data_IF_999821929977
#
_entry.id   IF_999821929977
#
_cell.length_a   1.000
_cell.length_b   1.000
_cell.length_c   1.000
_cell.angle_alpha   90.00
_cell.angle_beta   90.00
_cell.angle_gamma   90.00
#
_symmetry.space_group_name_H-M   'P 1'
#
loop_
_entity.id
_entity.type
_entity.pdbx_description
1 polymer ?
#
# COMPACT_ATOMS: atom_id res chain seq x y z
N UNK A 1 30.49 -12.57 -55.35
CA UNK A 1 30.40 -13.64 -54.57
C UNK A 1 30.52 -13.19 -52.85
N UNK A 2 29.06 -12.67 -52.67
CA UNK A 2 28.21 -13.26 -51.88
C UNK A 2 28.25 -13.31 -50.00
N UNK A 3 27.10 -13.34 -49.80
CA UNK A 3 26.73 -12.61 -48.46
C UNK A 3 26.92 -13.56 -47.23
N UNK A 4 27.03 -12.74 -45.93
CA UNK A 4 26.53 -13.27 -44.76
C UNK A 4 26.34 -12.27 -43.97
N UNK A 5 24.72 -12.66 -43.36
CA UNK A 5 24.09 -11.31 -42.53
C UNK A 5 25.02 -11.88 -41.50
N UNK A 6 24.80 -10.65 -40.45
CA UNK A 6 25.01 -10.34 -38.92
C UNK A 6 23.93 -9.58 -38.52
N UNK A 7 23.23 -9.81 -37.93
CA UNK A 7 22.09 -9.15 -36.94
C UNK A 7 22.53 -8.02 -36.23
N UNK A 8 22.70 -6.59 -36.69
CA UNK A 8 22.61 -5.38 -35.53
C UNK A 8 21.54 -5.62 -34.57
N UNK A 9 22.41 -6.71 -33.44
CA UNK A 9 21.58 -6.71 -32.27
C UNK A 9 22.11 -5.49 -31.41
N UNK A 10 22.14 -4.55 -31.36
CA UNK A 10 22.18 -3.23 -30.14
C UNK A 10 21.01 -3.67 -29.43
N UNK A 11 21.64 -4.26 -27.92
CA UNK A 11 20.49 -3.93 -26.80
C UNK A 11 20.60 -2.66 -26.72
N UNK A 12 19.43 -1.71 -26.50
CA UNK A 12 19.13 -0.60 -26.23
C UNK A 12 18.68 -1.25 -23.94
N UNK A 13 20.22 -1.41 -23.42
CA UNK A 13 20.15 -1.62 -21.55
C UNK A 13 19.90 -0.84 -21.15
N UNK A 14 19.71 0.95 -21.75
CA UNK A 14 18.56 1.65 -20.89
C UNK A 14 17.93 2.64 -21.71
N UNK A 15 17.08 2.51 -21.25
CA UNK A 15 16.43 4.29 -22.41
C UNK A 15 16.61 5.08 -20.57
N UNK A 16 16.93 6.64 -21.07
CA UNK A 16 16.32 7.30 -20.41
C UNK A 16 15.22 8.28 -20.76
N UNK A 17 14.16 8.70 -20.46
CA UNK A 17 13.43 9.71 -20.80
C UNK A 17 13.71 11.52 -19.61
N UNK A 18 14.59 11.98 -19.66
CA UNK A 18 14.80 13.11 -19.25
C UNK A 18 13.97 13.87 -19.31
N UNK A 19 12.53 14.17 -17.85
CA UNK A 19 11.73 14.65 -18.24
C UNK A 19 11.90 15.79 -17.31
N UNK A 20 12.73 17.44 -17.72
CA UNK A 20 12.65 18.24 -17.40
C UNK A 20 11.15 18.84 -16.94
N UNK A 21 10.59 17.93 -16.74
CA UNK A 21 8.83 18.39 -16.02
C UNK A 21 8.45 17.77 -15.01
N UNK A 22 9.42 17.94 -13.33
CA UNK A 22 9.49 17.23 -12.73
C UNK A 22 7.93 17.50 -12.29
N UNK A 23 7.31 16.31 -12.41
CA UNK A 23 5.89 15.73 -11.76
C UNK A 23 6.09 15.63 -10.80
N UNK A 24 5.39 16.59 -9.77
CA UNK A 24 5.73 16.69 -8.07
C UNK A 24 5.93 15.00 -7.90
N UNK A 25 7.05 14.80 -6.90
CA UNK A 25 7.34 13.13 -6.47
C UNK A 25 5.79 12.85 -6.22
N UNK A 26 5.64 11.67 -6.65
CA UNK A 26 4.21 10.89 -6.06
C UNK A 26 4.25 10.82 -4.57
N UNK A 27 3.55 11.26 -4.21
CA UNK A 27 2.96 11.06 -2.39
C UNK A 27 2.50 9.40 -2.22
N UNK A 28 3.99 9.02 -1.94
CA UNK A 28 3.99 7.76 -2.08
C UNK A 28 5.03 7.61 0.01
N UNK A 29 3.89 6.80 0.37
CA UNK A 29 4.56 6.24 1.99
C UNK A 29 4.57 4.81 1.75
N UNK A 30 5.29 4.26 2.93
CA UNK A 30 4.81 2.69 3.41
C UNK A 30 5.74 2.33 4.34
N UNK A 31 5.28 1.34 4.89
CA UNK A 31 6.01 0.91 6.20
C UNK A 31 5.91 -0.77 6.05
N UNK A 32 7.51 -1.12 6.00
CA UNK A 32 7.61 -2.59 5.71
C UNK A 32 8.32 -3.31 6.95
N UNK A 33 8.14 -2.41 8.44
CA UNK A 33 7.79 -3.21 9.77
C UNK A 33 6.87 -4.28 10.19
N UNK A 34 7.63 -5.14 10.56
CA UNK A 34 6.87 -6.30 10.99
C UNK A 34 6.10 -5.62 12.41
N UNK A 35 4.41 -5.46 12.41
CA UNK A 35 3.61 -5.04 13.39
C UNK A 35 2.79 -6.57 13.75
N UNK A 36 2.83 -6.87 15.21
CA UNK A 36 2.34 -7.45 15.73
C UNK A 36 0.61 -7.30 15.67
N UNK A 37 -0.07 -8.67 15.41
CA UNK A 37 -1.55 -8.58 15.72
C UNK A 37 -1.67 -9.36 16.49
N UNK A 38 -1.81 -9.24 17.90
CA UNK A 38 -2.57 -9.91 18.76
C UNK A 38 -3.77 -10.63 18.67
N UNK A 39 -4.48 -12.20 18.89
CA UNK A 39 -5.18 -12.57 19.17
C UNK A 39 -6.14 -11.46 19.72
N UNK A 40 -7.26 -11.59 19.31
CA UNK A 40 -8.74 -10.96 20.02
C UNK A 40 -8.47 -9.27 20.30
N UNK A 41 -7.72 -8.37 19.24
CA UNK A 41 -7.35 -7.48 19.86
C UNK A 41 -6.78 -6.14 18.72
N UNK A 42 -6.45 -5.54 18.37
CA UNK A 42 -6.27 -4.44 17.39
C UNK A 42 -4.88 -3.91 17.13
N UNK A 43 -4.31 -4.11 16.24
CA UNK A 43 -2.90 -3.51 16.17
C UNK A 43 -3.22 -1.92 15.23
N UNK A 44 -2.20 -1.48 15.48
CA UNK A 44 -1.97 -0.42 14.50
C UNK A 44 -0.25 0.26 14.15
N UNK A 45 -0.52 0.29 12.93
CA UNK A 45 1.15 0.86 12.26
C UNK A 45 0.59 2.29 12.00
N UNK A 46 1.86 3.06 12.40
CA UNK A 46 1.02 4.54 11.41
C UNK A 46 2.80 5.11 10.49
N UNK A 47 2.58 5.97 9.44
CA UNK A 47 3.30 6.75 8.98
C UNK A 47 3.20 8.00 8.88
N UNK A 48 3.81 8.80 8.50
CA UNK A 48 3.75 10.51 8.26
C UNK A 48 4.83 10.88 6.86
N UNK A 49 3.35 11.30 6.22
CA UNK A 49 3.84 11.73 5.06
C UNK A 49 3.85 13.45 5.14
N UNK A 50 5.01 13.65 4.34
CA UNK A 50 5.06 15.27 4.56
C UNK A 50 6.10 15.63 3.49
N UNK A 51 5.57 16.79 2.87
CA UNK A 51 6.40 17.61 1.67
C UNK A 51 5.25 17.19 0.63
N UNK A 52 3.54 17.18 0.32
CA UNK A 52 3.07 16.27 -0.03
C UNK A 52 2.11 17.68 -0.34
N UNK A 53 2.18 18.37 -0.94
CA UNK A 53 0.90 19.46 -0.96
C UNK A 53 0.10 19.51 -1.53
N UNK A 54 -1.57 19.98 -1.01
CA UNK A 54 -2.69 19.86 -1.62
C UNK A 54 -3.28 18.26 -1.06
N UNK A 55 -4.51 18.06 -1.72
CA UNK A 55 -5.12 17.54 -1.42
C UNK A 55 -4.91 15.99 -1.96
N UNK A 56 -5.24 14.64 -1.59
CA UNK A 56 -5.07 13.60 -2.23
C UNK A 56 -5.93 13.23 -3.48
N UNK A 57 -5.84 12.16 -4.18
CA UNK A 57 -6.55 11.57 -5.19
C UNK A 57 -7.32 11.30 -5.17
N UNK A 58 -8.62 10.88 -5.87
CA UNK A 58 -10.14 9.97 -5.90
C UNK A 58 -9.37 8.66 -6.22
N UNK A 59 -8.24 8.99 -6.97
CA UNK A 59 -7.68 6.95 -7.16
C UNK A 59 -6.68 6.73 -6.63
N UNK A 60 -6.57 7.44 -5.36
CA UNK A 60 -5.39 6.82 -4.45
C UNK A 60 -5.63 4.84 -4.55
N UNK A 61 -4.35 4.91 -3.64
CA UNK A 61 -4.25 3.00 -3.78
C UNK A 61 -3.34 2.95 -2.35
N UNK A 62 -4.38 1.41 -1.82
CA UNK A 62 -3.92 1.47 -0.42
C UNK A 62 -3.36 -0.01 -0.46
N UNK A 63 -1.80 -0.67 -0.82
CA UNK A 63 -1.20 -1.95 -0.74
C UNK A 63 -1.20 -2.21 0.81
N UNK A 64 -1.78 -3.34 0.92
CA UNK A 64 -1.46 -4.11 2.35
C UNK A 64 -1.13 -5.48 2.19
N UNK A 65 -0.22 -6.22 2.79
CA UNK A 65 0.29 -7.27 3.01
C UNK A 65 -0.11 -7.71 4.59
N UNK A 66 -0.51 -8.94 4.83
CA UNK A 66 -1.09 -9.36 6.33
C UNK A 66 -0.71 -11.37 6.34
N UNK A 67 0.00 -11.15 6.78
CA UNK A 67 0.02 -12.88 7.07
C UNK A 67 -0.42 -12.87 8.12
N UNK A 68 -1.54 -13.46 7.99
CA UNK A 68 -3.09 -13.90 9.07
C UNK A 68 -3.38 -15.79 9.25
N UNK A 69 -3.78 -16.50 10.07
CA UNK A 69 -4.22 -17.85 9.54
C UNK A 69 -5.59 -17.95 9.36
N UNK A 70 -6.40 -16.34 9.52
CA UNK A 70 -7.74 -16.37 8.90
C UNK A 70 -8.12 -15.14 8.45
N UNK A 71 -8.28 -15.01 7.44
CA UNK A 71 -8.40 -13.33 6.99
C UNK A 71 -9.81 -12.74 6.97
N UNK A 72 -10.80 -13.92 6.81
CA UNK A 72 -12.00 -13.60 7.34
C UNK A 72 -12.95 -13.08 8.56
N UNK A 73 -11.77 -13.37 9.73
CA UNK A 73 -11.20 -12.95 11.19
C UNK A 73 -10.88 -11.23 11.05
N UNK A 74 -10.43 -10.99 9.95
CA UNK A 74 -9.82 -10.06 10.50
C UNK A 74 -10.33 -8.23 9.64
N UNK A 75 -10.38 -6.74 10.20
CA UNK A 75 -10.98 -5.90 9.35
C UNK A 75 -9.40 -4.92 9.51
N UNK A 76 -9.32 -4.30 8.37
CA UNK A 76 -8.37 -3.46 8.35
C UNK A 76 -9.31 -2.00 7.63
N UNK A 77 -8.58 -1.17 8.39
CA UNK A 77 -9.32 0.31 7.79
C UNK A 77 -7.84 1.33 7.72
N UNK A 78 -7.59 2.08 7.21
CA UNK A 78 -7.54 3.05 7.14
C UNK A 78 -7.76 4.25 7.74
N UNK A 79 -6.89 5.10 8.55
CA UNK A 79 -7.48 6.55 9.39
C UNK A 79 -6.51 7.24 8.58
N UNK A 80 -6.91 8.45 8.28
CA UNK A 80 -6.17 10.10 7.88
C UNK A 80 -6.14 10.75 8.93
N UNK A 81 -5.09 11.24 8.85
CA UNK A 81 -4.84 12.32 9.69
C UNK A 81 -5.70 13.15 10.63
N UNK A 82 -7.03 13.23 9.80
CA UNK A 82 -8.23 14.50 10.20
C UNK A 82 -9.09 13.17 11.39
N UNK A 83 -8.81 11.88 11.53
CA UNK A 83 -9.74 10.88 11.90
C UNK A 83 -10.24 10.53 10.86
N UNK A 84 -10.61 10.85 9.78
CA UNK A 84 -11.42 10.07 8.76
C UNK A 84 -11.22 8.43 8.42
N UNK A 85 -12.29 7.58 8.31
CA UNK A 85 -12.22 6.19 8.35
C UNK A 85 -12.53 5.53 7.34
N UNK A 86 -11.50 4.95 7.11
CA UNK A 86 -11.90 3.83 5.27
C UNK A 86 -11.57 2.79 5.61
N UNK A 87 -12.90 1.39 5.59
CA UNK A 87 -12.62 0.46 5.88
C UNK A 87 -12.09 -0.08 4.39
N UNK A 88 -10.95 -0.91 4.10
CA UNK A 88 -10.54 -1.81 3.11
C UNK A 88 -10.74 -3.14 2.94
N UNK A 89 -11.00 -3.61 4.53
CA UNK A 89 -11.35 -5.18 4.06
C UNK A 89 -12.36 -5.20 5.42
N UNK A 90 -13.54 -6.26 5.29
CA UNK A 90 -14.22 -6.07 6.88
C UNK A 90 -14.61 -7.84 6.86
N UNK A 91 -13.86 -8.46 7.39
CA UNK A 91 -14.51 -10.25 8.21
C UNK A 91 -14.52 -10.72 6.65
N UNK A 92 -14.05 -10.37 5.57
CA UNK A 92 -14.20 -11.23 4.48
C UNK A 92 -12.72 -12.50 3.96
N UNK A 93 -13.20 -13.37 3.49
CA UNK A 93 -11.82 -14.05 2.79
C UNK A 93 -12.08 -15.76 3.92
N UNK A 94 -11.26 -16.33 3.90
CA UNK A 94 -11.03 -17.71 4.74
C UNK A 94 -10.40 -18.05 5.36
N UNK A 95 -10.26 -19.41 6.03
CA UNK A 95 -9.29 -19.86 7.38
C UNK A 95 -7.69 -20.45 6.68
N UNK A 96 -7.22 -19.65 6.20
CA UNK A 96 -5.79 -19.71 5.07
C UNK A 96 -5.54 -18.64 4.69
N UNK A 97 -6.23 -17.75 4.22
CA UNK A 97 -5.74 -16.99 3.15
C UNK A 97 -4.95 -15.49 3.85
N UNK A 98 -4.28 -15.18 3.72
CA UNK A 98 -2.92 -14.02 3.67
C UNK A 98 -3.41 -13.01 2.97
N UNK A 99 -3.13 -11.89 3.31
CA UNK A 99 -3.92 -10.37 2.34
C UNK A 99 -2.77 -9.98 1.80
N UNK A 100 -2.40 -10.06 0.63
CA UNK A 100 -1.73 -9.55 -0.26
C UNK A 100 -2.18 -8.66 -1.28
N UNK A 101 -2.82 -7.45 -1.11
CA UNK A 101 -3.92 -6.59 -2.06
C UNK A 101 -3.59 -5.18 -2.22
N UNK A 102 -3.72 -4.75 -3.39
CA UNK A 102 -4.11 -3.62 -3.55
C UNK A 102 -5.63 -2.91 -3.54
N UNK A 103 -6.14 -1.65 -2.42
CA UNK A 103 -7.18 -1.25 -2.52
C UNK A 103 -7.72 0.34 -3.20
N UNK A 104 -8.15 -0.31 -3.90
CA UNK A 104 -8.41 1.45 -4.37
C UNK A 104 -9.36 2.33 -3.32
N UNK A 105 -8.85 3.48 -2.81
CA UNK A 105 -9.83 4.33 -1.96
C UNK A 105 -9.78 5.84 -2.44
N UNK A 106 -11.07 6.40 -2.32
CA UNK A 106 -11.02 7.28 -2.78
C UNK A 106 -10.84 8.58 -1.65
N UNK A 107 -9.37 9.62 -1.49
CA UNK A 107 -9.01 10.14 -0.61
C UNK A 107 -9.06 12.08 -1.10
N UNK A 108 -9.87 11.82 -1.50
CA UNK A 108 -9.94 13.25 -2.79
C UNK A 108 -10.44 14.49 -1.41
N UNK A 109 -11.09 13.80 -0.31
CA UNK A 109 -11.29 15.29 0.54
C UNK A 109 -9.84 15.18 1.87
N UNK A 110 -9.25 14.54 1.92
CA UNK A 110 -7.95 14.38 2.57
C UNK A 110 -6.97 15.06 2.06
N UNK A 111 -6.13 15.42 3.25
CA UNK A 111 -4.54 16.10 2.86
C UNK A 111 -3.64 15.24 2.99
N UNK A 112 -2.95 15.07 1.91
CA UNK A 112 -2.06 14.45 1.83
C UNK A 112 -0.96 14.30 3.03
N UNK A 113 -0.56 15.42 3.13
CA UNK A 113 0.40 15.70 4.64
C UNK A 113 0.03 15.33 5.52
N UNK A 114 0.23 14.36 6.88
CA UNK A 114 -0.21 13.95 7.89
C UNK A 114 -0.34 12.39 8.26
N UNK A 115 -0.54 12.00 9.61
CA UNK A 115 -0.25 11.15 9.84
C UNK A 115 -1.35 9.89 9.50
N UNK A 116 -1.06 9.18 9.10
CA UNK A 116 -1.51 8.07 8.17
C UNK A 116 -2.04 6.54 9.24
N UNK A 117 -2.98 6.14 9.62
CA UNK A 117 -2.50 5.13 10.49
C UNK A 117 -3.65 3.74 9.84
N UNK A 118 -2.76 2.53 9.61
CA UNK A 118 -3.56 1.45 9.39
C UNK A 118 -3.96 0.54 10.61
N UNK A 119 -5.11 0.19 10.73
CA UNK A 119 -5.91 -0.54 11.48
C UNK A 119 -6.05 -1.68 11.64
N UNK A 120 -5.36 -2.80 11.85
CA UNK A 120 -6.01 -4.19 12.13
C UNK A 120 -6.68 -4.45 13.10
N UNK A 121 -7.62 -4.65 13.06
CA UNK A 121 -9.04 -5.27 14.33
C UNK A 121 -8.83 -6.99 13.60
N UNK A 122 -8.69 -7.98 14.77
CA UNK A 122 -8.81 -9.20 14.56
C UNK A 122 -9.45 -9.35 15.92
N UNK A 123 -10.29 -10.58 15.21
CA UNK A 123 -11.60 -11.70 16.54
C UNK A 123 -11.13 -12.92 16.44
N UNK A 124 -10.44 -12.80 15.82
CA UNK A 124 -9.88 -14.67 15.85
C UNK A 124 -8.58 -14.81 17.53
N UNK A 125 -9.19 -16.02 17.50
CA UNK A 125 -8.03 -16.74 18.80
C UNK A 125 -6.49 -16.51 17.52
N UNK A 126 -6.22 -16.44 17.18
CA UNK A 126 -5.03 -17.19 16.13
C UNK A 126 -4.19 -15.29 16.41
N UNK A 127 -3.07 -15.38 16.00
CA UNK A 127 -2.17 -13.85 15.67
C UNK A 127 -2.15 -14.09 14.65
N UNK A 128 -1.30 -12.74 14.05
CA UNK A 128 -0.95 -12.72 12.73
C UNK A 128 -0.04 -11.59 12.70
N UNK A 129 0.76 -10.88 11.49
CA UNK A 129 1.45 -9.89 10.97
C UNK A 129 0.82 -8.96 10.34
N UNK A 130 1.41 -7.53 10.36
CA UNK A 130 1.03 -6.93 9.88
C UNK A 130 2.25 -6.68 8.86
N UNK A 131 2.99 -7.28 7.95
CA UNK A 131 4.82 -7.37 7.17
C UNK A 131 4.74 -6.26 6.52
N UNK A 132 3.81 -5.88 5.74
CA UNK A 132 4.03 -4.26 4.92
C UNK A 132 2.66 -3.12 4.26
N UNK A 133 3.04 -2.57 3.76
CA UNK A 133 1.95 -1.67 3.38
C UNK A 133 2.24 -0.27 3.07
N UNK A 134 1.60 0.18 2.20
CA UNK A 134 1.69 1.52 1.22
C UNK A 134 0.56 2.40 1.00
N UNK A 135 0.45 3.26 0.89
CA UNK A 135 -0.30 4.46 0.43
C UNK A 135 0.21 5.93 -0.79
N UNK A 136 -0.87 5.03 -1.62
CA UNK A 136 0.01 5.87 -2.52
C UNK A 136 -1.58 7.27 -2.70
N UNK A 137 -0.99 8.58 -2.75
CA UNK A 137 -2.07 9.49 -3.00
C UNK A 137 -1.91 10.64 -4.32
#
# INVERSE_FOLDING_TARGET
MQDALDPHSGTIDSWRLDLTDSAPPPCVASNASDVPIPANSTATSAITLSGCSGNASALSTMGVRILHPSSGSIRITLVSSDGSTYVLHDYNGGSADDIDVIYPVNLFTEMRNGTWTLQVRNSSENAGIIDSWALTL
#
